data_IF_165217655664
#
_entry.id   IF_165217655664
#
_cell.length_a   1.000
_cell.length_b   1.000
_cell.length_c   1.000
_cell.angle_alpha   90.00
_cell.angle_beta   90.00
_cell.angle_gamma   90.00
#
_symmetry.space_group_name_H-M   'P 1'
#
loop_
_entity.id
_entity.type
_entity.pdbx_description
1 polymer ?
#
# COMPACT_ATOMS: atom_id res chain seq x y z
N UNK A 1 22.04 -1.68 5.17
CA UNK A 1 22.82 -3.12 5.06
C UNK A 1 23.39 -3.47 6.53
N UNK A 2 24.06 -2.26 6.93
CA UNK A 2 24.69 -2.57 8.11
C UNK A 2 23.75 -3.30 9.64
N UNK A 3 22.17 -2.67 9.75
CA UNK A 3 21.39 -2.69 10.82
C UNK A 3 21.21 -4.19 10.69
N UNK A 4 20.51 -4.50 9.51
CA UNK A 4 20.40 -6.41 9.26
C UNK A 4 21.54 -6.76 9.41
N UNK A 5 22.94 -6.71 9.67
CA UNK A 5 24.25 -7.56 9.73
C UNK A 5 24.61 -7.45 11.36
N UNK A 6 24.06 -6.31 11.78
CA UNK A 6 23.96 -6.15 13.40
C UNK A 6 23.16 -7.26 13.80
N UNK A 7 21.84 -7.41 13.66
CA UNK A 7 20.56 -7.95 14.20
C UNK A 7 21.25 -9.86 14.01
N UNK A 8 21.26 -10.09 12.74
CA UNK A 8 22.38 -11.44 12.55
C UNK A 8 22.82 -11.64 13.07
N UNK A 9 23.70 -10.83 13.76
CA UNK A 9 25.14 -11.11 14.88
C UNK A 9 24.83 -11.86 16.13
N UNK A 10 23.15 -10.83 16.46
CA UNK A 10 22.71 -11.03 18.00
C UNK A 10 21.66 -12.02 17.68
N UNK A 11 21.50 -12.42 16.67
CA UNK A 11 20.27 -13.95 16.40
C UNK A 11 20.96 -15.19 16.61
N UNK A 12 22.27 -15.33 16.15
CA UNK A 12 23.51 -16.42 16.02
C UNK A 12 23.58 -17.43 17.26
N UNK A 13 22.64 -16.71 18.29
CA UNK A 13 22.51 -17.44 19.51
C UNK A 13 21.21 -18.00 19.93
N UNK A 14 20.32 -17.82 19.76
CA UNK A 14 18.66 -17.82 19.86
C UNK A 14 18.28 -19.21 18.80
N UNK A 15 17.72 -20.09 19.46
CA UNK A 15 17.09 -21.53 19.07
C UNK A 15 15.99 -20.67 18.28
N UNK A 16 15.58 -19.82 17.87
CA UNK A 16 14.24 -19.17 16.63
C UNK A 16 14.94 -19.68 15.65
N UNK A 17 13.93 -20.79 14.96
CA UNK A 17 14.47 -21.55 13.41
C UNK A 17 13.87 -20.70 12.44
N UNK A 18 14.36 -19.34 12.10
CA UNK A 18 14.25 -18.72 11.20
C UNK A 18 15.51 -18.79 10.40
N UNK A 19 15.16 -19.12 8.83
CA UNK A 19 16.22 -19.31 7.95
C UNK A 19 16.84 -17.89 7.60
N UNK A 20 18.15 -17.85 7.60
CA UNK A 20 18.98 -16.90 7.42
C UNK A 20 18.32 -15.82 6.16
N UNK A 21 17.98 -15.97 5.20
CA UNK A 21 17.47 -15.89 4.11
C UNK A 21 16.46 -15.14 4.15
N UNK A 22 15.12 -15.68 5.09
CA UNK A 22 13.67 -15.20 5.45
C UNK A 22 13.79 -13.92 6.20
N UNK A 23 14.84 -13.86 7.17
CA UNK A 23 14.68 -12.79 8.70
C UNK A 23 14.73 -11.58 8.36
N UNK A 24 15.16 -11.32 6.68
CA UNK A 24 15.25 -9.57 6.57
C UNK A 24 13.13 -9.39 6.62
N UNK A 25 12.76 -10.15 5.56
CA UNK A 25 11.14 -10.32 5.19
C UNK A 25 10.38 -10.81 6.61
N UNK A 26 11.12 -11.47 7.37
CA UNK A 26 10.34 -11.26 8.66
C UNK A 26 10.40 -10.23 9.91
N UNK A 27 11.12 -9.95 9.74
CA UNK A 27 11.58 -8.30 10.35
C UNK A 27 10.39 -7.18 9.59
N UNK A 28 10.65 -6.79 8.43
CA UNK A 28 10.04 -6.12 7.80
C UNK A 28 8.55 -6.16 7.93
N UNK A 29 7.77 -7.53 7.84
CA UNK A 29 6.85 -8.18 7.91
C UNK A 29 6.04 -7.35 9.26
N UNK A 30 7.08 -8.03 10.91
CA UNK A 30 6.73 -7.73 11.94
C UNK A 30 6.87 -5.80 12.07
N UNK A 31 7.97 -5.10 11.41
CA UNK A 31 7.60 -4.08 11.54
C UNK A 31 6.33 -3.57 10.90
N UNK A 32 5.77 -3.98 9.68
CA UNK A 32 4.58 -3.53 8.71
C UNK A 32 3.60 -3.96 9.63
N UNK A 33 3.22 -4.85 10.31
CA UNK A 33 2.17 -5.16 11.40
C UNK A 33 2.15 -4.10 12.67
N UNK A 34 3.56 -4.38 13.25
CA UNK A 34 3.32 -2.95 14.27
C UNK A 34 2.83 -1.92 14.15
N UNK A 35 3.55 -1.12 12.80
CA UNK A 35 3.24 0.14 12.54
C UNK A 35 1.51 0.19 12.16
N UNK A 36 1.09 -0.72 11.51
CA UNK A 36 -0.29 -0.82 11.30
C UNK A 36 -1.29 -0.70 12.59
N UNK A 37 -0.82 -1.50 13.53
CA UNK A 37 -1.60 -1.57 14.34
C UNK A 37 -1.46 -0.29 15.33
N UNK A 38 -0.43 0.37 15.30
CA UNK A 38 -0.47 1.68 15.80
C UNK A 38 -1.20 2.85 15.05
N UNK A 39 -1.01 2.40 14.52
CA UNK A 39 -1.69 3.70 13.15
C UNK A 39 -2.93 3.31 13.11
N UNK A 40 -3.97 2.09 13.65
CA UNK A 40 -5.04 2.12 13.90
C UNK A 40 -5.42 2.34 15.46
N UNK A 41 -4.47 1.86 16.37
CA UNK A 41 -4.83 2.73 17.84
C UNK A 41 -5.16 4.04 17.69
N UNK A 42 -4.69 4.77 16.97
CA UNK A 42 -4.85 6.35 17.17
C UNK A 42 -5.82 6.82 16.43
N UNK A 43 -6.91 5.97 15.58
CA UNK A 43 -7.84 6.06 14.78
C UNK A 43 -9.54 5.99 15.75
N UNK A 44 -9.21 6.58 17.11
CA UNK A 44 -10.76 6.34 17.67
C UNK A 44 -11.47 7.39 17.86
N UNK A 45 -11.38 8.36 16.73
CA UNK A 45 -12.21 9.58 16.94
C UNK A 45 -12.62 10.15 15.31
N UNK A 46 -11.52 10.80 14.73
CA UNK A 46 -11.35 11.50 13.83
C UNK A 46 -10.93 11.04 12.14
N UNK A 47 -10.38 9.64 12.08
CA UNK A 47 -9.73 8.89 11.03
C UNK A 47 -8.78 9.63 10.89
N UNK A 48 -7.97 10.67 11.45
CA UNK A 48 -6.85 11.53 11.35
C UNK A 48 -5.19 10.97 11.70
N UNK A 49 -5.82 9.38 12.14
CA UNK A 49 -4.07 8.63 11.41
C UNK A 49 -3.26 8.50 10.72
N UNK A 50 -4.24 8.22 9.58
CA UNK A 50 -3.62 8.63 7.70
C UNK A 50 -3.12 9.44 7.79
N UNK A 51 -4.40 10.53 8.07
CA UNK A 51 -3.57 12.11 7.34
C UNK A 51 -2.19 12.67 8.43
N UNK A 52 -2.26 12.09 9.39
CA UNK A 52 -0.76 12.55 10.14
C UNK A 52 0.44 11.85 9.75
N UNK A 53 0.26 10.51 9.49
CA UNK A 53 1.47 9.97 9.53
C UNK A 53 1.47 9.82 7.90
N UNK A 54 0.75 9.91 7.40
CA UNK A 54 1.06 9.83 5.61
C UNK A 54 0.01 11.63 5.07
N UNK A 55 0.53 12.07 5.57
CA UNK A 55 0.20 13.46 4.29
C UNK A 55 0.36 13.84 3.03
N UNK A 56 1.22 12.86 2.71
CA UNK A 56 1.26 13.20 1.38
C UNK A 56 -0.12 12.32 0.65
N UNK A 57 -0.75 11.21 1.03
CA UNK A 57 -1.59 10.32 0.80
C UNK A 57 -2.78 11.25 0.11
N UNK A 58 -3.14 12.30 1.07
CA UNK A 58 -3.94 13.55 0.51
C UNK A 58 -4.11 14.59 0.08
N UNK A 59 -2.65 14.30 -0.74
CA UNK A 59 -2.05 15.37 -1.48
C UNK A 59 -1.44 14.92 -2.68
N UNK A 60 -2.01 14.78 -3.94
CA UNK A 60 -1.90 14.55 -5.21
C UNK A 60 -1.45 15.49 -6.09
N UNK A 61 -0.49 15.85 -6.21
CA UNK A 61 0.85 16.70 -6.91
C UNK A 61 -0.36 16.79 -8.35
N UNK A 62 -0.89 17.93 -9.18
CA UNK A 62 -1.60 17.75 -9.78
C UNK A 62 -0.51 17.43 -11.14
N UNK A 63 -1.54 17.09 -12.05
CA UNK A 63 -0.95 15.92 -13.67
C UNK A 63 -0.72 16.86 -14.62
N UNK A 64 -0.40 17.83 -14.47
CA UNK A 64 0.10 18.92 -15.48
C UNK A 64 1.52 19.34 -15.21
N UNK A 65 2.02 19.24 -14.02
CA UNK A 65 3.46 19.56 -13.74
C UNK A 65 4.39 19.02 -13.25
N UNK A 66 4.11 17.24 -13.66
CA UNK A 66 5.13 16.22 -13.31
C UNK A 66 6.03 15.96 -13.74
N UNK A 67 7.16 15.98 -13.25
CA UNK A 67 8.75 16.01 -13.35
C UNK A 67 9.51 14.89 -13.01
N UNK A 68 10.20 14.25 -13.44
CA UNK A 68 10.83 13.06 -12.88
C UNK A 68 10.89 12.70 -11.42
N UNK A 69 11.25 13.37 -10.80
CA UNK A 69 11.57 13.57 -9.16
C UNK A 69 9.66 13.20 -8.51
N UNK A 70 8.73 13.98 -9.05
CA UNK A 70 7.47 13.65 -8.84
C UNK A 70 7.04 12.02 -8.56
N UNK A 71 7.90 11.71 -10.25
CA UNK A 71 6.88 10.14 -10.34
C UNK A 71 7.83 9.48 -9.24
N UNK A 72 9.27 9.50 -9.04
CA UNK A 72 10.03 8.87 -8.14
C UNK A 72 9.19 8.91 -6.86
N UNK A 73 8.80 9.73 -6.31
CA UNK A 73 8.31 10.03 -5.10
C UNK A 73 7.18 9.53 -4.86
N UNK A 74 6.74 9.43 -5.86
CA UNK A 74 4.78 8.71 -5.63
C UNK A 74 5.25 7.16 -5.82
N UNK A 75 6.53 6.54 -6.32
CA UNK A 75 6.43 5.48 -6.60
C UNK A 75 6.62 4.82 -5.19
N UNK A 76 7.40 5.78 -4.42
CA UNK A 76 8.05 5.87 -2.60
C UNK A 76 7.13 5.50 -1.98
N UNK A 77 5.84 6.23 -1.82
CA UNK A 77 4.64 6.49 -1.77
C UNK A 77 3.69 5.58 -1.80
N UNK A 78 3.67 5.01 -2.99
CA UNK A 78 2.68 3.84 -3.31
C UNK A 78 3.76 2.13 -2.42
N UNK A 79 4.85 2.11 -2.48
CA UNK A 79 5.60 1.51 -1.55
C UNK A 79 5.64 0.92 -0.25
N UNK A 80 5.64 2.41 0.29
CA UNK A 80 5.14 2.28 1.70
C UNK A 80 3.95 1.61 2.04
N UNK A 81 2.59 2.74 1.20
CA UNK A 81 1.50 2.01 1.75
C UNK A 81 1.77 0.42 1.21
N UNK A 82 2.08 -0.04 0.05
CA UNK A 82 1.93 -1.58 0.06
C UNK A 82 2.22 -2.27 1.32
N UNK A 83 3.61 -1.66 1.83
CA UNK A 83 4.12 -2.73 3.23
C UNK A 83 3.17 -2.02 4.20
N UNK A 84 1.96 -0.81 4.31
CA UNK A 84 1.86 -0.70 5.42
C UNK A 84 0.02 -1.85 5.50
N UNK A 85 -0.80 -1.92 4.00
CA UNK A 85 -1.33 -2.55 3.78
C UNK A 85 -0.97 -4.06 3.94
N UNK A 86 -0.25 -4.52 3.71
CA UNK A 86 0.44 -5.80 3.80
C UNK A 86 0.48 -6.38 5.00
N UNK A 87 1.18 -5.26 6.24
CA UNK A 87 1.10 -5.70 7.47
C UNK A 87 -0.31 -5.89 8.11
N UNK A 88 -1.04 -5.19 8.11
CA UNK A 88 -2.47 -4.78 8.32
C UNK A 88 -3.21 -6.24 7.86
N UNK A 89 -3.59 -6.24 6.63
CA UNK A 89 -4.03 -7.59 6.53
C UNK A 89 -3.35 -9.37 6.96
N UNK A 90 -1.52 -9.19 6.84
CA UNK A 90 -0.85 -10.18 8.16
C UNK A 90 -1.56 -9.97 9.21
N UNK A 91 -1.57 -9.12 10.09
CA UNK A 91 -2.37 -9.39 11.02
C UNK A 91 -3.85 -9.81 11.24
N UNK A 92 -5.03 -9.48 10.32
CA UNK A 92 -5.84 -9.72 10.32
C UNK A 92 -6.09 -11.45 10.28
N UNK A 93 -5.31 -12.00 9.39
CA UNK A 93 -5.16 -13.29 8.39
C UNK A 93 -4.53 -13.99 10.07
N UNK A 94 -3.80 -13.66 10.84
CA UNK A 94 -3.11 -14.87 11.86
C UNK A 94 -3.47 -14.09 12.80
N UNK A 95 -4.63 -13.30 13.29
CA UNK A 95 -5.10 -12.98 14.17
C UNK A 95 -6.59 -13.05 14.38
N UNK A 96 -7.08 -13.29 13.54
CA UNK A 96 -8.51 -12.79 13.36
C UNK A 96 -9.35 -11.57 13.43
N UNK A 97 -8.38 -10.86 13.68
CA UNK A 97 -9.07 -9.38 14.47
C UNK A 97 -9.03 -8.54 13.55
N UNK A 98 -9.63 -7.52 13.27
CA UNK A 98 -9.69 -6.56 11.77
C UNK A 98 -8.15 -5.45 12.44
N UNK A 99 -7.58 -5.18 11.42
CA UNK A 99 -6.46 -4.24 11.67
C UNK A 99 -6.58 -3.05 10.23
N UNK A 100 -7.11 -2.16 10.32
CA UNK A 100 -7.49 -1.17 9.39
C UNK A 100 -7.17 0.61 9.30
N UNK A 101 -5.67 0.35 9.52
CA UNK A 101 -5.15 1.66 9.41
C UNK A 101 -5.57 3.03 8.50
N UNK A 102 -5.63 2.38 7.46
CA UNK A 102 -6.22 3.45 5.66
C UNK A 102 -7.25 3.18 6.27
N UNK A 103 -7.91 4.58 6.12
CA UNK A 103 -9.58 5.13 5.93
C UNK A 103 -9.99 4.83 4.29
N UNK A 104 -10.91 4.05 4.31
CA UNK A 104 -11.68 3.69 2.83
C UNK A 104 -11.94 5.28 1.94
N UNK A 105 -11.81 6.07 2.95
CA UNK A 105 -12.11 7.02 2.05
C UNK A 105 -11.19 8.10 1.31
N UNK A 106 -9.64 7.19 1.86
CA UNK A 106 -8.42 6.90 0.93
C UNK A 106 -8.62 6.87 -0.48
N UNK A 107 -9.16 5.96 -0.84
CA UNK A 107 -9.44 5.25 -1.89
C UNK A 107 -9.21 6.11 -3.21
N UNK A 108 -9.73 7.14 -3.03
CA UNK A 108 -10.05 8.06 -4.54
C UNK A 108 -8.49 8.44 -4.48
N UNK A 109 -7.73 9.08 -3.52
CA UNK A 109 -6.21 9.61 -3.87
C UNK A 109 -5.21 8.51 -4.00
N UNK A 110 -5.51 7.49 -3.56
CA UNK A 110 -4.74 5.82 -3.67
C UNK A 110 -4.92 5.51 -5.22
N UNK A 111 -5.97 5.70 -5.93
CA UNK A 111 -6.03 5.52 -7.48
C UNK A 111 -5.18 6.96 -8.34
N UNK A 112 -5.55 7.95 -7.63
CA UNK A 112 -5.06 9.17 -8.15
C UNK A 112 -3.30 9.07 -8.37
N UNK A 113 -2.59 8.53 -7.15
CA UNK A 113 -1.50 7.87 -6.95
C UNK A 113 -0.75 7.43 -8.09
N UNK A 114 -1.49 5.71 -8.36
CA UNK A 114 -1.63 4.91 -9.18
C UNK A 114 -1.74 5.35 -10.31
N UNK A 115 -2.78 6.24 -11.15
CA UNK A 115 -2.64 7.22 -12.02
C UNK A 115 -1.42 7.74 -12.62
N UNK A 116 -1.19 8.80 -11.70
CA UNK A 116 0.12 9.39 -11.69
C UNK A 116 1.55 8.42 -12.32
N UNK A 117 1.72 7.09 -11.65
CA UNK A 117 2.70 6.76 -12.17
C UNK A 117 2.35 5.53 -13.35
N UNK A 118 1.34 5.58 -14.05
CA UNK A 118 0.59 4.46 -14.86
C UNK A 118 1.11 6.04 -16.19
N UNK A 119 0.33 7.14 -16.18
CA UNK A 119 0.97 8.13 -17.05
C UNK A 119 2.42 8.43 -16.99
N UNK A 120 3.04 8.51 -15.63
CA UNK A 120 4.47 8.68 -16.14
C UNK A 120 5.61 7.67 -16.51
N UNK A 121 5.34 6.21 -16.57
CA UNK A 121 5.87 5.29 -17.17
C UNK A 121 6.42 5.64 -18.28
N UNK A 122 5.47 6.15 -19.18
CA UNK A 122 5.89 6.17 -20.85
C UNK A 122 6.76 7.13 -21.41
N UNK A 123 6.21 8.34 -20.30
CA UNK A 123 6.81 9.57 -20.37
C UNK A 123 8.08 10.13 -20.18
N UNK A 124 8.41 9.40 -18.83
CA UNK A 124 9.57 9.60 -18.11
C UNK A 124 10.89 8.79 -18.46
N UNK A 125 12.12 8.96 -18.50
CA UNK A 125 13.15 8.43 -19.01
C UNK A 125 13.61 7.27 -17.89
N UNK A 126 13.62 6.26 -19.00
CA UNK A 126 13.93 4.82 -18.12
C UNK A 126 15.33 4.39 -17.48
N UNK A 127 15.77 5.61 -16.69
CA UNK A 127 16.70 5.98 -16.55
C UNK A 127 17.23 5.32 -15.21
N UNK A 128 16.28 4.21 -14.41
CA UNK A 128 16.56 3.70 -13.39
C UNK A 128 15.60 2.69 -12.88
N UNK A 129 16.04 1.55 -12.23
CA UNK A 129 15.85 0.52 -11.97
C UNK A 129 14.50 0.96 -11.39
N UNK A 130 14.20 1.85 -10.66
CA UNK A 130 13.00 2.06 -10.02
C UNK A 130 12.03 2.51 -10.41
N UNK A 131 11.88 2.95 -12.11
CA UNK A 131 11.06 3.27 -12.94
C UNK A 131 10.54 2.23 -13.62
N UNK A 132 11.41 1.02 -13.73
CA UNK A 132 11.26 -0.40 -14.88
C UNK A 132 10.65 -1.33 -13.40
N UNK A 133 10.41 -1.15 -12.62
CA UNK A 133 9.86 -1.51 -11.75
C UNK A 133 8.58 -1.01 -10.88
N UNK A 134 8.49 0.42 -11.62
CA UNK A 134 7.31 1.22 -11.27
C UNK A 134 5.40 0.51 -11.64
N UNK A 135 5.51 0.22 -12.94
CA UNK A 135 4.21 -0.53 -13.03
C UNK A 135 3.96 -1.63 -11.95
N UNK A 136 4.90 -2.69 -11.48
CA UNK A 136 4.87 -3.69 -10.67
C UNK A 136 4.34 -3.20 -9.53
N UNK A 137 4.89 -2.24 -8.91
CA UNK A 137 4.51 -1.62 -7.67
C UNK A 137 3.23 -1.09 -7.87
N UNK A 138 2.77 -0.69 -8.86
CA UNK A 138 1.77 0.15 -9.14
C UNK A 138 0.57 -1.10 -8.76
N UNK A 139 0.77 -2.32 -9.26
CA UNK A 139 -0.38 -3.06 -9.58
C UNK A 139 -0.29 -3.98 -8.34
N UNK A 140 0.73 -4.46 -7.38
CA UNK A 140 0.87 -4.69 -6.20
C UNK A 140 -0.09 -3.97 -5.69
N UNK A 141 0.11 -2.66 -5.31
CA UNK A 141 -1.09 -1.93 -4.37
C UNK A 141 -2.14 -1.95 -4.47
N UNK A 142 -2.45 -2.12 -6.00
CA UNK A 142 -4.21 -2.56 -6.20
C UNK A 142 -4.35 -3.57 -6.21
N UNK A 143 -4.00 -4.60 -6.45
CA UNK A 143 -4.24 -5.90 -5.27
C UNK A 143 -4.00 -6.27 -3.77
N UNK A 144 -3.44 -5.36 -3.37
CA UNK A 144 -3.59 -5.17 -2.12
C UNK A 144 -4.49 -4.50 -1.06
N UNK A 145 -4.90 -3.27 -2.38
CA UNK A 145 -6.13 -2.47 -1.73
C UNK A 145 -7.13 -2.96 -1.88
N UNK A 146 -7.67 -3.98 -2.97
CA UNK A 146 -8.51 -4.51 -3.25
C UNK A 146 -8.71 -5.83 -1.94
N UNK A 147 -7.65 -6.21 -1.65
CA UNK A 147 -7.69 -7.46 -0.84
C UNK A 147 -8.27 -6.79 0.67
N UNK A 148 -7.78 -5.46 0.76
CA UNK A 148 -7.71 -4.99 1.92
C UNK A 148 -9.22 -4.03 1.90
N UNK A 149 -10.17 -3.82 1.21
CA UNK A 149 -11.46 -3.55 1.32
C UNK A 149 -12.44 -4.85 1.20
N UNK A 150 -11.85 -6.38 0.63
CA UNK A 150 -12.55 -7.31 0.62
C UNK A 150 -12.74 -7.26 1.83
N UNK A 151 -11.64 -7.55 2.67
CA UNK A 151 -11.39 -8.28 4.11
C UNK A 151 -12.55 -6.89 5.10
N UNK A 152 -12.30 -5.78 4.95
CA UNK A 152 -13.28 -4.65 5.58
C UNK A 152 -14.97 -5.07 5.00
N UNK A 153 -15.21 -5.11 3.98
CA UNK A 153 -16.60 -5.82 3.88
C UNK A 153 -16.96 -7.07 4.14
N UNK A 154 -16.11 -7.74 4.25
CA UNK A 154 -16.26 -9.31 4.94
C UNK A 154 -16.41 -9.18 6.12
N UNK A 155 -16.26 -8.59 7.03
CA UNK A 155 -15.85 -7.96 8.28
C UNK A 155 -17.30 -7.66 8.60
N UNK A 156 -18.27 -7.05 8.19
CA UNK A 156 -19.88 -6.87 7.92
C UNK A 156 -20.95 -7.64 7.67
N UNK A 157 -22.20 -7.59 7.85
CA UNK A 157 -23.21 -8.47 7.52
C UNK A 157 -23.10 -8.41 5.57
N UNK A 158 -23.10 -9.70 5.38
CA UNK A 158 -23.42 -9.70 3.62
C UNK A 158 -24.36 -9.29 3.58
N UNK A 159 -24.89 -7.91 2.37
CA UNK A 159 -25.67 -7.24 1.79
C UNK A 159 -25.76 -6.15 2.91
N UNK A 160 -25.20 -5.77 3.72
CA UNK A 160 -26.10 -4.61 4.79
C UNK A 160 -25.03 -3.64 4.12
N UNK A 161 -25.70 -2.30 4.22
CA UNK A 161 -25.32 -0.86 4.00
C UNK A 161 -24.00 -0.77 3.71
N UNK A 162 -23.12 -0.93 5.09
CA UNK A 162 -21.83 -1.00 4.84
C UNK A 162 -20.77 -1.86 4.51
N UNK A 163 -21.15 -2.69 3.79
CA UNK A 163 -20.80 -4.00 3.14
C UNK A 163 -20.79 -3.47 2.03
N UNK A 164 -22.48 -2.78 1.32
CA UNK A 164 -22.43 -2.11 0.24
C UNK A 164 -21.78 -1.09 -0.18
N UNK A 165 -21.75 0.03 0.54
CA UNK A 165 -20.77 0.99 0.50
C UNK A 165 -19.04 0.88 0.47
N UNK A 166 -18.48 -0.36 1.06
CA UNK A 166 -17.26 -0.41 0.69
C UNK A 166 -17.19 -1.18 -0.57
N UNK A 167 -17.77 -2.44 -0.89
CA UNK A 167 -18.00 -2.42 -2.08
C UNK A 167 -18.32 -1.57 -3.36
N UNK A 168 -18.81 -0.65 -3.08
CA UNK A 168 -18.89 0.49 -3.79
C UNK A 168 -18.06 1.57 -4.22
N UNK A 169 -17.15 1.40 -3.08
CA UNK A 169 -15.71 2.42 -2.96
C UNK A 169 -14.76 1.43 -3.57
N UNK A 170 -14.77 0.30 -3.44
CA UNK A 170 -13.81 -0.90 -4.36
C UNK A 170 -14.06 -0.64 -6.13
N UNK A 171 -15.36 -0.72 -6.42
CA UNK A 171 -15.71 -0.59 -7.72
C UNK A 171 -15.13 0.75 -8.35
N UNK A 172 -15.47 2.09 -7.34
CA UNK A 172 -15.32 3.09 -7.76
C UNK A 172 -13.45 3.38 -8.18
N UNK A 173 -12.88 2.73 -7.26
CA UNK A 173 -11.27 2.47 -7.35
C UNK A 173 -10.79 1.72 -9.02
N UNK A 174 -11.46 0.62 -9.11
CA UNK A 174 -11.48 -0.17 -10.46
C UNK A 174 -11.61 0.91 -11.41
N UNK A 175 -12.98 1.66 -11.35
CA UNK A 175 -13.83 2.49 -12.18
C UNK A 175 -12.61 3.51 -12.86
N UNK A 176 -11.77 4.50 -11.65
CA UNK A 176 -10.66 4.70 -11.60
C UNK A 176 -9.31 4.41 -12.76
N UNK A 177 -8.83 3.58 -12.09
CA UNK A 177 -7.68 2.77 -12.36
C UNK A 177 -7.71 1.67 -14.21
N UNK A 178 -8.98 1.17 -14.31
CA UNK A 178 -9.24 0.64 -15.61
C UNK A 178 -8.76 1.46 -16.50
N UNK A 179 -9.28 2.52 -17.22
CA UNK A 179 -9.04 3.43 -18.02
C UNK A 179 -7.07 3.36 -18.16
N UNK A 180 -6.27 3.52 -17.29
CA UNK A 180 -5.56 3.82 -17.41
C UNK A 180 -4.48 2.35 -17.89
N UNK A 181 -4.80 1.27 -17.32
CA UNK A 181 -4.34 -0.06 -17.59
C UNK A 181 -4.62 -0.50 -19.30
N UNK A 182 -5.94 0.52 -19.42
CA UNK A 182 -6.02 -0.39 -21.21
C UNK A 182 -5.48 0.65 -21.75
N UNK A 183 -4.69 1.97 -21.76
CA UNK A 183 -4.00 2.86 -21.93
C UNK A 183 -2.85 1.97 -22.43
N UNK A 184 -2.12 1.42 -21.32
CA UNK A 184 -0.93 0.91 -20.94
C UNK A 184 -0.88 -0.19 -22.29
N UNK A 185 -1.71 -0.88 -22.58
CA UNK A 185 -1.96 -2.62 -22.57
C UNK A 185 -2.08 -2.05 -24.41
N UNK A 186 -2.69 -0.81 -24.61
CA UNK A 186 -2.93 -0.51 -26.53
C UNK A 186 -1.59 -0.13 -26.71
N UNK A 187 -1.13 0.13 -26.08
CA UNK A 187 0.83 1.10 -26.67
C UNK A 187 2.23 0.10 -26.17
N UNK A 188 1.37 -1.21 -26.06
CA UNK A 188 2.51 -2.39 -25.09
C UNK A 188 2.61 -3.06 -26.61
#
# INVERSE_FOLDING_TARGET
FHTLGKIKSYCKGMTVGLNEDTLGGTLKSGIAQYVALEMMRGNSRDNRAAARCLPWLYSTASSLQQGPREFLDCVGHIRLLSWLLLGSLSHTALHASTCTPVPQEASCHIADHIQIIMAGFAEQPKASVLHMSSLFHAFVLCQLWTVYLEQSAASNIPASEAHSTTMGILFDFWGKVTPCVLQLVSHS
#
